data_IF_138587188636
#
_entry.id   IF_138587188636
#
_cell.length_a   1.000
_cell.length_b   1.000
_cell.length_c   1.000
_cell.angle_alpha   90.00
_cell.angle_beta   90.00
_cell.angle_gamma   90.00
#
_symmetry.space_group_name_H-M   'P 1'
#
loop_
_entity.id
_entity.type
_entity.pdbx_description
1 polymer ?
#
# COMPACT_ATOMS: atom_id res chain seq x y z
N UNK A 1 3.82 -48.81 17.54
CA UNK A 1 2.67 -48.18 18.53
C UNK A 1 3.65 -47.69 19.43
N UNK A 2 3.59 -46.09 19.76
CA UNK A 2 2.56 -45.57 18.83
C UNK A 2 3.79 -44.08 18.81
N UNK A 3 3.72 -43.40 17.82
CA UNK A 3 4.39 -41.91 17.87
C UNK A 3 3.12 -41.29 18.04
N UNK A 4 3.18 -40.60 19.37
CA UNK A 4 2.17 -39.46 19.48
C UNK A 4 2.29 -38.29 18.40
N UNK A 5 1.41 -38.10 17.74
CA UNK A 5 1.15 -36.47 16.94
C UNK A 5 -0.25 -36.15 17.25
N UNK A 6 0.00 -34.62 17.28
CA UNK A 6 -0.84 -33.41 17.80
C UNK A 6 -0.32 -33.23 19.31
N UNK A 7 0.01 -31.98 19.06
CA UNK A 7 -1.07 -30.30 18.90
C UNK A 7 -0.20 -29.15 18.06
N UNK A 8 -1.01 -29.48 16.48
CA UNK A 8 -1.02 -28.10 16.14
C UNK A 8 -1.79 -27.14 16.82
N UNK A 9 -0.98 -26.56 17.69
CA UNK A 9 -1.95 -25.14 18.22
C UNK A 9 -1.92 -24.15 17.40
N UNK A 10 -3.11 -24.20 16.85
CA UNK A 10 -3.66 -22.77 16.24
C UNK A 10 -3.16 -21.27 16.31
N UNK A 11 -2.10 -20.76 16.51
CA UNK A 11 -1.78 -19.30 16.82
C UNK A 11 -1.64 -18.53 15.93
N UNK A 12 -2.24 -17.07 16.30
CA UNK A 12 -2.81 -15.80 16.12
C UNK A 12 -1.89 -15.02 14.51
N UNK A 13 -1.86 -14.20 14.07
CA UNK A 13 -1.09 -13.35 12.96
C UNK A 13 0.28 -12.92 13.50
N UNK A 14 0.70 -12.94 14.60
CA UNK A 14 1.88 -12.96 15.13
C UNK A 14 2.75 -14.27 14.98
N UNK A 15 2.40 -15.40 14.72
CA UNK A 15 2.70 -16.76 14.23
C UNK A 15 2.78 -17.47 13.20
N UNK A 16 2.04 -16.24 12.28
CA UNK A 16 1.95 -16.97 10.84
C UNK A 16 2.76 -15.81 10.03
N UNK A 17 4.39 -16.00 10.44
CA UNK A 17 4.93 -14.54 10.31
C UNK A 17 4.86 -13.77 9.00
N UNK A 18 5.10 -12.35 9.58
CA UNK A 18 5.96 -11.56 8.17
C UNK A 18 7.19 -12.42 7.58
N UNK A 19 7.90 -13.46 8.15
CA UNK A 19 8.49 -14.29 7.49
C UNK A 19 8.27 -14.95 6.73
N UNK A 20 7.41 -15.40 6.54
CA UNK A 20 6.86 -16.29 5.04
C UNK A 20 6.27 -15.25 4.03
N UNK A 21 5.68 -14.23 4.18
CA UNK A 21 5.91 -13.15 3.49
C UNK A 21 7.38 -12.87 2.61
N UNK A 22 7.66 -12.30 3.39
CA UNK A 22 9.17 -12.43 3.07
C UNK A 22 10.07 -12.92 2.16
N UNK A 23 9.94 -14.39 2.51
CA UNK A 23 10.62 -15.42 1.72
C UNK A 23 10.11 -15.52 0.82
N UNK A 24 8.27 -15.85 0.21
CA UNK A 24 7.95 -15.49 -0.58
C UNK A 24 8.40 -14.33 -1.50
N UNK A 25 8.43 -13.25 -1.14
CA UNK A 25 8.83 -12.12 -1.74
C UNK A 25 10.45 -11.85 -2.72
N UNK A 26 11.18 -12.44 -1.53
CA UNK A 26 12.92 -13.13 -2.16
C UNK A 26 12.42 -13.98 -2.99
N UNK A 27 11.60 -14.98 -3.18
CA UNK A 27 11.98 -16.39 -4.24
C UNK A 27 11.60 -15.98 -5.65
N UNK A 28 12.05 -16.62 -6.71
CA UNK A 28 11.62 -16.50 -8.43
C UNK A 28 10.09 -16.79 -8.22
N UNK A 29 9.35 -16.69 -7.33
CA UNK A 29 7.80 -16.55 -7.73
C UNK A 29 7.31 -14.89 -8.17
N UNK A 30 6.35 -15.19 -9.30
CA UNK A 30 5.93 -13.91 -9.71
C UNK A 30 5.73 -12.88 -8.55
N UNK A 31 4.36 -13.84 -7.76
CA UNK A 31 3.64 -12.87 -6.35
C UNK A 31 4.10 -13.74 -4.77
N UNK A 32 4.24 -12.73 -4.32
CA UNK A 32 4.21 -11.42 -4.19
C UNK A 32 5.08 -10.64 -4.72
N UNK A 33 5.08 -9.47 -4.89
CA UNK A 33 5.75 -8.95 -6.09
C UNK A 33 5.97 -7.17 -5.20
N UNK A 34 6.56 -6.15 -5.98
CA UNK A 34 6.54 -4.54 -5.53
C UNK A 34 5.15 -3.85 -5.26
N UNK A 35 4.13 -4.69 -5.52
CA UNK A 35 2.98 -3.70 -5.73
C UNK A 35 2.14 -4.28 -4.23
N UNK A 36 2.20 -6.01 -4.10
CA UNK A 36 1.82 -5.90 -2.45
C UNK A 36 2.56 -6.00 -1.82
N UNK A 37 3.87 -5.65 -1.74
CA UNK A 37 5.27 -4.98 -1.12
C UNK A 37 4.87 -3.08 -0.49
N UNK A 38 4.41 -2.86 -1.24
CA UNK A 38 3.94 -1.52 -1.45
C UNK A 38 2.42 -1.11 -0.98
N UNK A 39 1.90 -2.37 -1.02
CA UNK A 39 0.86 -2.34 0.00
C UNK A 39 0.72 -2.39 1.29
N UNK A 40 1.88 -3.61 1.87
CA UNK A 40 1.98 -3.67 2.99
C UNK A 40 3.13 -2.65 3.73
N UNK A 41 3.96 -1.61 2.75
CA UNK A 41 4.36 -0.91 3.72
C UNK A 41 2.90 0.62 3.92
N UNK A 42 2.32 0.90 3.17
CA UNK A 42 0.98 1.58 3.34
C UNK A 42 0.65 1.33 4.65
N UNK A 43 0.07 -0.26 4.91
CA UNK A 43 -0.27 -0.82 6.29
C UNK A 43 0.32 -0.49 7.66
N UNK A 44 1.54 -0.69 7.18
CA UNK A 44 2.59 -0.34 8.12
C UNK A 44 2.86 1.38 8.62
N UNK A 45 2.68 2.08 7.75
CA UNK A 45 2.49 3.34 7.82
C UNK A 45 1.02 3.58 8.60
N UNK A 46 -0.13 3.29 8.09
CA UNK A 46 -1.47 3.31 9.17
C UNK A 46 -1.33 3.10 10.34
N UNK A 47 -0.38 2.08 10.69
CA UNK A 47 -0.53 1.28 11.68
C UNK A 47 0.57 2.43 13.10
N UNK A 48 1.70 2.48 12.48
CA UNK A 48 2.36 3.68 12.77
C UNK A 48 1.45 5.34 13.32
N UNK A 49 0.64 5.86 12.24
CA UNK A 49 0.08 6.76 12.44
C UNK A 49 -1.58 6.45 13.19
N UNK A 50 -2.05 5.10 13.33
CA UNK A 50 -2.90 4.73 14.43
C UNK A 50 -2.02 4.61 15.88
N UNK A 51 -0.98 4.58 16.27
CA UNK A 51 -0.27 4.52 17.49
C UNK A 51 0.17 5.99 18.26
N UNK A 52 0.02 7.02 17.29
CA UNK A 52 0.13 7.84 17.46
C UNK A 52 -1.13 8.75 17.98
N UNK A 53 -2.08 8.19 17.16
CA UNK A 53 -3.71 8.71 17.61
C UNK A 53 -3.64 8.16 19.06
N UNK A 54 -3.66 6.74 19.17
CA UNK A 54 -4.09 5.93 21.00
C UNK A 54 -2.53 6.86 21.72
N UNK A 55 -1.70 7.05 21.71
CA UNK A 55 -1.03 7.84 22.56
C UNK A 55 -1.58 9.27 23.17
N UNK A 56 -2.31 9.44 22.20
CA UNK A 56 -3.00 10.91 21.85
C UNK A 56 -4.44 10.83 23.00
N UNK A 57 -4.71 9.71 22.59
CA UNK A 57 -6.84 9.61 23.30
C UNK A 57 -6.51 9.72 24.55
N UNK A 58 -7.55 10.48 25.17
CA UNK A 58 -7.95 10.62 26.52
C UNK A 58 -7.28 11.70 27.66
N UNK A 59 -6.00 12.06 26.82
CA UNK A 59 -5.20 13.32 27.78
C UNK A 59 -5.84 14.39 27.56
N UNK A 60 -6.16 14.44 29.09
CA UNK A 60 -6.35 16.15 28.97
C UNK A 60 -5.69 17.36 28.56
N UNK A 61 -4.36 17.31 27.75
CA UNK A 61 -3.92 18.38 26.80
C UNK A 61 -4.46 18.39 25.18
N UNK A 62 -5.18 16.91 25.20
CA UNK A 62 -5.89 16.94 23.95
C UNK A 62 -7.26 17.16 23.28
N UNK A 63 -7.81 17.78 24.98
CA UNK A 63 -9.21 17.08 24.70
C UNK A 63 -10.03 18.15 23.81
N UNK A 64 -9.75 18.95 23.14
CA UNK A 64 -10.16 19.66 22.32
C UNK A 64 -9.96 18.85 20.72
N UNK A 65 -9.24 17.82 20.70
CA UNK A 65 -9.32 17.12 19.44
C UNK A 65 -9.25 16.23 19.43
N UNK A 66 -10.02 15.36 21.08
CA UNK A 66 -11.01 14.11 21.19
C UNK A 66 -11.72 13.79 19.85
N UNK A 67 -12.63 14.85 19.84
CA UNK A 67 -13.57 14.00 18.65
C UNK A 67 -13.11 13.73 17.29
N UNK A 68 -12.14 14.70 16.52
CA UNK A 68 -11.49 14.47 15.47
C UNK A 68 -10.67 13.34 15.37
N UNK A 69 -10.26 13.01 16.76
CA UNK A 69 -9.34 11.86 17.05
C UNK A 69 -10.02 10.69 16.49
N UNK A 70 -11.31 10.52 17.24
CA UNK A 70 -12.09 9.24 16.94
C UNK A 70 -12.23 9.31 15.76
N UNK A 71 -12.62 10.26 15.01
CA UNK A 71 -13.00 9.77 13.13
C UNK A 71 -11.80 9.52 12.56
N UNK A 72 -10.34 10.16 13.05
CA UNK A 72 -9.46 10.16 12.18
C UNK A 72 -9.48 8.65 12.65
N UNK A 73 -9.31 7.86 13.79
CA UNK A 73 -8.32 6.70 14.32
C UNK A 73 -9.64 5.38 13.61
N UNK A 74 -10.96 5.65 13.27
CA UNK A 74 -11.60 5.40 12.37
C UNK A 74 -11.73 4.82 10.56
N UNK A 75 -11.28 6.69 10.38
CA UNK A 75 -10.58 6.08 9.24
C UNK A 75 -9.21 5.54 8.65
N UNK A 76 -8.45 5.52 9.61
CA UNK A 76 -7.41 4.83 9.28
C UNK A 76 -7.66 3.33 9.40
N UNK A 77 -8.30 3.03 10.67
CA UNK A 77 -8.79 1.50 11.00
C UNK A 77 -9.52 0.80 9.73
N UNK A 78 -9.73 1.48 8.76
CA UNK A 78 -10.80 1.04 7.32
C UNK A 78 -9.32 1.24 6.23
N UNK A 79 -8.73 2.43 6.39
CA UNK A 79 -6.97 2.37 5.21
C UNK A 79 -6.59 1.30 5.35
N UNK A 80 -6.28 0.88 7.20
CA UNK A 80 -5.27 -0.45 7.18
C UNK A 80 -5.97 -1.67 6.26
N UNK A 81 -7.09 -1.97 6.30
CA UNK A 81 -7.85 -2.96 5.80
C UNK A 81 -7.82 -3.11 4.49
N UNK A 82 -8.03 -1.90 4.01
CA UNK A 82 -8.03 -1.87 2.36
C UNK A 82 -6.55 -1.80 1.89
N UNK A 83 -5.34 -1.42 3.00
CA UNK A 83 -4.32 -2.12 2.22
C UNK A 83 -3.78 -3.33 2.39
N UNK A 84 -4.40 -4.09 3.19
CA UNK A 84 -4.37 -5.74 3.64
C UNK A 84 -5.17 -6.12 2.19
N UNK A 85 -6.08 -5.81 1.89
CA UNK A 85 -7.08 -6.28 0.75
C UNK A 85 -6.45 -5.87 -0.41
N UNK A 86 -5.56 -4.91 -0.59
CA UNK A 86 -4.85 -4.39 -1.80
C UNK A 86 -3.81 -5.11 -1.73
N UNK A 87 -3.02 -5.48 -1.06
CA UNK A 87 -1.83 -6.55 -1.10
C UNK A 87 -2.66 -8.12 -1.74
N UNK A 88 -3.43 -8.24 -1.11
CA UNK A 88 -4.00 -9.99 -1.65
C UNK A 88 -4.58 -9.57 -3.15
N UNK A 89 -5.30 -8.21 -3.43
CA UNK A 89 -5.79 -8.31 -5.02
C UNK A 89 -4.80 -8.06 -5.81
N UNK A 90 -3.70 -7.44 -5.09
CA UNK A 90 -2.46 -7.50 -6.78
C UNK A 90 -1.90 -8.66 -6.75
N UNK A 91 -1.81 -9.42 -6.11
CA UNK A 91 -1.17 -11.02 -6.16
C UNK A 91 -2.48 -11.64 -7.30
N UNK A 92 -3.83 -11.11 -6.86
CA UNK A 92 -4.77 -11.89 -7.69
C UNK A 92 -4.73 -10.98 -9.40
N UNK A 93 -4.59 -9.95 -9.00
CA UNK A 93 -4.70 -9.51 -10.78
C UNK A 93 -3.55 -9.33 -11.08
N UNK A 94 -2.54 -9.56 -10.86
CA UNK A 94 -1.08 -9.97 -11.68
C UNK A 94 -0.68 -11.32 -11.95
N UNK A 95 -1.60 -12.76 -11.42
CA UNK A 95 -0.79 -14.56 -11.62
C UNK A 95 -1.38 -14.33 -13.18
N UNK A 96 -2.81 -13.70 -13.49
CA UNK A 96 -3.41 -13.88 -15.04
C UNK A 96 -2.31 -12.96 -15.82
N UNK A 97 -1.87 -11.69 -15.54
CA UNK A 97 -1.20 -11.15 -16.31
C UNK A 97 0.75 -11.95 -16.69
N UNK A 98 0.61 -12.41 -15.71
CA UNK A 98 2.19 -13.35 -15.42
C UNK A 98 1.50 -14.82 -16.48
N UNK A 99 0.72 -14.92 -16.41
CA UNK A 99 0.55 -16.09 -17.23
C UNK A 99 0.28 -15.61 -18.98
N UNK A 100 -0.43 -14.73 -19.24
CA UNK A 100 -0.42 -14.24 -20.79
C UNK A 100 0.90 -13.78 -21.13
N UNK A 101 2.06 -13.70 -20.67
CA UNK A 101 3.30 -13.49 -21.00
C UNK A 101 3.95 -14.88 -22.34
N UNK A 102 3.04 -16.25 -21.09
CA UNK A 102 3.99 -17.02 -21.50
C UNK A 102 2.80 -17.65 -22.69
N UNK A 103 1.73 -16.99 -23.30
CA UNK A 103 0.66 -17.38 -24.16
C UNK A 103 1.82 -17.72 -26.01
N UNK A 104 1.21 -18.88 -26.58
CA UNK A 104 1.95 -18.58 -27.94
C UNK A 104 1.77 -17.71 -28.81
N UNK A 105 2.24 -17.32 -29.64
CA UNK A 105 2.61 -15.76 -30.23
C UNK A 105 2.89 -16.56 -32.17
N UNK A 106 2.89 -18.07 -32.46
CA UNK A 106 3.28 -18.64 -34.13
C UNK A 106 2.64 -17.81 -34.81
N UNK A 107 1.51 -18.12 -34.64
CA UNK A 107 0.38 -17.99 -35.53
C UNK A 107 -0.27 -16.58 -35.71
N UNK A 108 -0.99 -16.00 -36.37
CA UNK A 108 -1.61 -14.92 -36.61
C UNK A 108 -3.01 -14.84 -35.34
N UNK A 109 -3.86 -16.17 -35.64
CA UNK A 109 -4.71 -16.25 -34.35
C UNK A 109 -4.28 -16.33 -32.91
N UNK A 110 -3.22 -16.96 -32.55
CA UNK A 110 -2.40 -16.94 -31.40
C UNK A 110 -1.99 -15.70 -31.08
N UNK A 111 -1.13 -14.79 -31.90
CA UNK A 111 -1.24 -13.00 -31.63
C UNK A 111 -2.46 -12.51 -31.25
N UNK A 112 -3.34 -12.49 -31.93
CA UNK A 112 -4.51 -11.63 -31.42
C UNK A 112 -5.02 -12.60 -30.50
N UNK A 113 -5.10 -13.55 -30.02
CA UNK A 113 -5.78 -13.50 -28.90
C UNK A 113 -4.59 -13.22 -27.72
N UNK A 114 -3.49 -14.00 -27.99
CA UNK A 114 -2.44 -12.71 -26.36
C UNK A 114 -2.66 -11.81 -26.79
N UNK A 115 -2.17 -10.87 -27.28
CA UNK A 115 -2.92 -9.37 -27.07
C UNK A 115 -3.70 -9.06 -26.78
N UNK A 116 -5.43 -10.16 -27.02
CA UNK A 116 -6.77 -9.42 -26.48
C UNK A 116 -6.73 -9.73 -24.65
N UNK A 117 -5.76 -10.96 -24.57
CA UNK A 117 -5.88 -11.46 -23.32
C UNK A 117 -4.49 -10.35 -22.38
N UNK A 118 -3.39 -9.92 -22.91
CA UNK A 118 -2.86 -9.34 -22.60
C UNK A 118 -3.12 -7.80 -21.92
N UNK A 119 -4.06 -7.09 -23.13
CA UNK A 119 -4.63 -5.90 -23.21
C UNK A 119 -5.49 -6.16 -21.68
N UNK A 120 -6.22 -6.59 -22.01
CA UNK A 120 -7.26 -7.22 -20.24
C UNK A 120 -6.60 -7.08 -18.96
N UNK A 121 -6.07 -8.07 -18.86
CA UNK A 121 -4.72 -8.05 -17.80
C UNK A 121 -4.21 -6.81 -17.48
N UNK A 122 -3.24 -6.17 -18.49
CA UNK A 122 -3.07 -4.83 -18.03
C UNK A 122 -3.80 -3.93 -17.33
N UNK A 123 -4.55 -3.72 -17.54
CA UNK A 123 -6.10 -2.69 -17.55
C UNK A 123 -6.46 -2.90 -16.30
N UNK A 124 -6.57 -4.50 -15.82
CA UNK A 124 -6.90 -4.84 -13.99
C UNK A 124 -5.64 -4.85 -13.10
N UNK A 125 -4.44 -5.04 -13.74
CA UNK A 125 -3.25 -4.98 -13.34
C UNK A 125 -2.84 -2.98 -13.16
N UNK A 126 -3.19 -2.39 -13.52
CA UNK A 126 -3.23 -0.67 -13.25
C UNK A 126 -3.66 -0.65 -12.15
N UNK A 127 -5.07 -1.15 -12.09
CA UNK A 127 -6.03 -0.15 -11.41
C UNK A 127 -5.60 -0.44 -9.61
N UNK A 128 -5.22 -1.84 -9.42
CA UNK A 128 -4.71 -1.80 -8.32
C UNK A 128 -3.53 -0.95 -7.83
N UNK A 129 -2.51 -1.29 -8.22
CA UNK A 129 -1.45 0.03 -8.16
C UNK A 129 -2.06 1.80 -8.07
N UNK A 130 -3.07 2.21 -8.66
CA UNK A 130 -3.63 3.28 -8.59
C UNK A 130 -4.31 3.65 -7.47
N UNK A 131 -5.12 2.10 -6.86
CA UNK A 131 -5.93 2.26 -5.53
C UNK A 131 -4.57 2.53 -4.56
N UNK A 132 -3.92 1.69 -4.21
CA UNK A 132 -2.81 1.99 -3.14
C UNK A 132 -2.36 3.41 -3.38
N UNK A 133 -1.75 3.81 -4.19
CA UNK A 133 -1.63 5.20 -4.51
C UNK A 133 -2.91 6.24 -3.26
N UNK A 134 -3.84 6.45 -4.00
CA UNK A 134 -5.13 6.69 -3.24
C UNK A 134 -4.93 6.46 -1.73
N UNK A 135 -4.88 5.25 -1.94
CA UNK A 135 -5.17 4.98 -0.15
C UNK A 135 -4.27 5.86 0.49
N UNK A 136 -3.29 5.55 -0.06
CA UNK A 136 -1.88 6.15 0.82
C UNK A 136 -1.76 7.73 0.73
N UNK A 137 -2.42 8.47 -0.27
CA UNK A 137 -2.70 10.15 -0.06
C UNK A 137 -3.97 10.48 1.31
N UNK A 138 -4.47 9.64 1.19
CA UNK A 138 -5.64 9.63 2.33
C UNK A 138 -5.05 9.24 3.58
N UNK A 139 -4.75 8.34 3.80
CA UNK A 139 -3.99 8.24 4.82
C UNK A 139 -2.37 9.15 5.12
N UNK A 140 -2.05 9.74 4.39
CA UNK A 140 -1.37 10.93 4.64
C UNK A 140 -1.83 12.11 5.32
N UNK A 141 -3.02 12.37 4.68
CA UNK A 141 -3.78 13.73 4.94
C UNK A 141 -4.29 13.51 6.96
N UNK A 142 -4.74 12.20 7.06
CA UNK A 142 -4.81 11.99 8.31
C UNK A 142 -3.63 11.99 9.45
N UNK A 143 -2.34 11.49 8.77
CA UNK A 143 -0.95 11.34 9.82
C UNK A 143 -0.85 12.55 9.83
N UNK A 144 -1.16 13.76 8.81
CA UNK A 144 -0.39 15.47 8.88
C UNK A 144 -1.69 15.89 10.13
N UNK A 145 -2.63 15.42 10.26
CA UNK A 145 -3.62 16.07 11.23
C UNK A 145 -2.81 15.42 12.23
N UNK A 146 -2.49 14.24 12.95
CA UNK A 146 -1.89 13.30 13.71
C UNK A 146 -0.30 14.14 13.95
N UNK A 147 0.30 14.38 13.43
CA UNK A 147 1.73 15.21 13.77
C UNK A 147 1.57 16.61 13.88
N UNK A 148 0.41 17.17 13.24
CA UNK A 148 0.70 18.45 14.16
C UNK A 148 -0.49 18.87 15.63
N UNK A 149 -1.48 18.01 15.33
CA UNK A 149 -1.68 17.91 17.10
C UNK A 149 -1.94 16.49 17.78
N UNK A 150 -1.40 15.52 17.47
CA UNK A 150 -1.43 14.46 18.41
C UNK A 150 -0.16 14.49 19.21
N UNK A 151 -0.03 13.08 19.70
CA UNK A 151 1.41 13.15 21.26
C UNK A 151 2.77 13.43 20.27
N UNK A 152 3.12 14.61 21.66
CA UNK A 152 4.61 14.53 20.99
C UNK A 152 5.40 14.17 21.33
N UNK A 153 5.26 12.99 22.49
CA UNK A 153 5.91 11.37 22.68
C UNK A 153 6.16 10.83 21.17
N UNK A 154 5.58 10.55 20.36
CA UNK A 154 4.97 9.70 19.24
C UNK A 154 5.08 10.97 17.96
N UNK A 155 5.99 11.78 18.05
CA UNK A 155 6.12 13.03 16.60
C UNK A 155 7.45 12.07 15.58
N UNK A 156 8.26 11.05 16.41
CA UNK A 156 8.62 10.44 15.20
C UNK A 156 8.31 9.48 14.98
N UNK A 157 6.91 8.94 15.20
CA UNK A 157 6.62 7.72 14.91
C UNK A 157 5.24 8.39 13.41
N UNK A 158 5.10 9.57 13.62
CA UNK A 158 4.05 10.59 12.56
C UNK A 158 5.02 10.74 11.63
N UNK A 159 6.49 10.90 11.69
CA UNK A 159 7.17 11.40 10.83
C UNK A 159 7.69 9.87 9.44
N UNK A 160 8.34 8.77 10.72
CA UNK A 160 8.18 7.28 9.82
C UNK A 160 6.86 6.70 9.16
N UNK A 161 5.43 6.91 9.60
CA UNK A 161 4.23 6.99 9.06
C UNK A 161 4.41 7.16 7.68
N UNK A 162 4.61 8.57 7.96
CA UNK A 162 4.51 9.44 6.35
C UNK A 162 5.25 9.01 5.24
N UNK A 163 6.62 8.30 5.41
CA UNK A 163 7.55 8.02 4.97
C UNK A 163 6.98 6.52 4.33
N UNK A 164 6.66 5.58 5.11
CA UNK A 164 6.13 4.24 4.95
C UNK A 164 4.59 4.61 3.82
N UNK A 165 4.05 5.88 4.21
CA UNK A 165 2.73 5.92 2.87
C UNK A 165 3.81 6.80 1.74
N UNK A 166 4.46 7.10 1.90
CA UNK A 166 5.27 7.70 0.47
C UNK A 166 6.04 6.54 -0.26
N UNK A 167 6.52 5.75 0.91
CA UNK A 167 6.99 4.06 -0.45
C UNK A 167 5.81 3.59 -1.22
N UNK A 168 4.53 3.55 -0.65
CA UNK A 168 3.44 3.28 -1.20
C UNK A 168 2.85 4.02 -2.36
N UNK A 169 2.80 5.38 -1.97
CA UNK A 169 2.81 5.89 -3.11
C UNK A 169 3.81 5.58 -4.53
N UNK A 170 4.75 5.83 -4.14
CA UNK A 170 6.25 5.88 -5.29
C UNK A 170 6.16 4.49 -5.45
N UNK A 171 5.97 3.57 -5.10
CA UNK A 171 5.97 2.21 -4.86
C UNK A 171 4.57 1.27 -5.94
N UNK A 172 3.37 2.29 -5.69
CA UNK A 172 2.22 2.05 -6.62
C UNK A 172 2.90 2.72 -7.74
N UNK A 173 3.05 4.34 -8.10
CA UNK A 173 3.45 4.80 -9.11
C UNK A 173 4.52 3.91 -10.04
N UNK A 174 5.44 2.85 -9.80
CA UNK A 174 6.10 2.28 -10.62
C UNK A 174 5.56 1.43 -11.00
N UNK A 175 4.63 0.83 -10.29
CA UNK A 175 3.73 -0.13 -10.76
C UNK A 175 2.93 -0.17 -11.69
N UNK A 176 1.92 1.06 -11.25
CA UNK A 176 1.50 1.72 -12.40
C UNK A 176 1.88 1.51 -14.20
N UNK A 177 2.96 2.48 -13.93
CA UNK A 177 3.85 3.25 -15.31
C UNK A 177 4.69 1.69 -16.01
N UNK A 178 4.76 0.27 -15.35
CA UNK A 178 5.41 -0.70 -16.06
C UNK A 178 4.06 -1.38 -16.53
N UNK A 179 2.89 -1.16 -16.22
CA UNK A 179 1.46 -1.89 -16.62
C UNK A 179 1.32 -0.98 -18.07
N UNK A 180 0.67 0.68 -18.11
CA UNK A 180 0.42 1.63 -18.92
C UNK A 180 1.56 1.42 -20.16
N UNK A 181 2.63 1.11 -20.07
CA UNK A 181 4.15 0.98 -21.38
C UNK A 181 3.76 -0.05 -21.97
N UNK A 182 3.33 -0.78 -21.17
CA UNK A 182 2.56 -2.45 -22.33
C UNK A 182 1.60 -2.20 -22.51
N UNK A 183 0.42 -1.58 -22.60
CA UNK A 183 -1.11 -1.32 -23.36
C UNK A 183 -0.75 -0.64 -24.54
N UNK A 184 -1.77 -1.55 -25.17
CA UNK A 184 -1.75 -0.80 -26.68
C UNK A 184 -3.44 0.54 -26.35
N UNK A 185 -4.11 0.35 -25.75
CA UNK A 185 -5.10 1.25 -25.52
C UNK A 185 -4.48 2.94 -25.00
N UNK A 186 -4.29 3.67 -25.92
CA UNK A 186 -3.29 4.84 -25.61
C UNK A 186 -4.21 5.85 -24.47
N UNK A 187 -5.33 5.60 -25.04
CA UNK A 187 -6.19 6.44 -24.21
C UNK A 187 -6.43 6.31 -23.09
N UNK A 188 -6.52 4.91 -22.24
CA UNK A 188 -6.48 4.67 -20.78
C UNK A 188 -5.28 4.62 -20.14
N UNK A 189 -4.33 4.25 -21.25
CA UNK A 189 -2.89 4.52 -20.88
C UNK A 189 -2.23 6.30 -20.37
N UNK A 190 -2.99 7.00 -20.78
CA UNK A 190 -2.58 8.31 -20.57
C UNK A 190 -3.42 8.58 -19.60
N UNK A 191 -4.71 8.75 -19.73
CA UNK A 191 -5.43 9.20 -18.31
C UNK A 191 -5.18 8.42 -16.88
N UNK A 192 -4.78 7.09 -17.24
CA UNK A 192 -4.14 6.40 -15.96
C UNK A 192 -2.26 7.32 -15.37
N UNK A 193 -2.03 7.32 -16.41
CA UNK A 193 -0.56 8.00 -15.86
C UNK A 193 -0.78 9.55 -15.40
N UNK A 194 -1.57 10.42 -16.01
CA UNK A 194 -2.35 11.64 -15.30
C UNK A 194 -2.43 11.83 -13.88
N UNK A 195 -3.76 10.81 -13.76
CA UNK A 195 -3.77 10.23 -12.63
C UNK A 195 -2.78 10.01 -11.33
N UNK A 196 -2.32 8.90 -12.03
CA UNK A 196 -0.90 9.07 -11.51
C UNK A 196 0.49 10.25 -11.00
N UNK A 197 0.82 10.59 -12.20
CA UNK A 197 1.31 11.29 -11.99
C UNK A 197 0.80 12.68 -10.98
N UNK A 198 -0.71 13.39 -11.10
CA UNK A 198 -1.14 13.90 -9.73
C UNK A 198 -0.88 12.99 -8.13
N UNK A 199 -1.39 11.65 -8.21
CA UNK A 199 -1.15 11.05 -7.28
C UNK A 199 0.35 11.46 -6.29
N UNK A 200 1.30 10.82 -7.34
CA UNK A 200 2.67 10.87 -7.17
C UNK A 200 3.05 12.46 -6.41
N UNK A 201 2.40 13.60 -6.84
CA UNK A 201 2.98 14.54 -6.43
C UNK A 201 2.11 15.26 -5.16
N UNK A 202 0.95 14.85 -5.01
CA UNK A 202 0.90 15.25 -4.23
C UNK A 202 0.92 14.47 -2.68
N UNK A 203 0.82 13.08 -2.83
CA UNK A 203 1.81 12.15 -1.71
C UNK A 203 2.98 12.39 -1.43
N UNK A 204 4.07 13.12 -2.52
CA UNK A 204 5.50 13.33 -2.03
C UNK A 204 5.39 14.36 -1.79
N UNK A 205 4.69 15.27 -1.97
CA UNK A 205 4.96 16.73 -1.25
C UNK A 205 4.06 16.89 0.27
N UNK A 206 3.13 16.07 0.42
CA UNK A 206 2.83 15.66 1.80
C UNK A 206 3.63 15.03 2.98
N UNK A 207 4.03 14.10 2.30
CA UNK A 207 5.26 13.17 2.87
C UNK A 207 6.62 14.09 3.53
N UNK A 208 6.66 14.75 2.66
CA UNK A 208 7.99 15.61 2.60
C UNK A 208 7.37 16.92 3.93
N UNK A 209 6.25 17.55 3.85
CA UNK A 209 5.92 18.62 4.96
C UNK A 209 5.70 17.60 6.12
N UNK A 210 5.49 16.39 6.48
CA UNK A 210 5.19 15.90 7.64
C UNK A 210 6.51 15.63 7.98
N UNK A 211 7.32 14.95 6.98
CA UNK A 211 8.60 15.14 7.82
C UNK A 211 9.65 15.99 8.05
N UNK A 212 9.25 17.13 7.15
CA UNK A 212 10.00 18.49 7.80
C UNK A 212 9.63 19.12 8.87
N UNK A 213 8.32 18.75 9.36
CA UNK A 213 7.23 19.40 10.69
C UNK A 213 7.59 18.26 11.74
N UNK A 214 7.90 17.27 11.78
CA UNK A 214 8.50 16.27 12.80
C UNK A 214 9.96 16.50 13.09
N UNK A 215 10.83 16.17 11.96
CA UNK A 215 12.28 17.27 12.35
C UNK A 215 12.78 18.43 12.86
N UNK A 216 11.28 19.28 12.83
CA UNK A 216 11.59 20.64 13.28
C UNK A 216 11.64 20.27 14.74
N UNK A 217 10.25 19.80 15.09
CA UNK A 217 9.87 19.56 16.64
C UNK A 217 10.74 18.41 17.16
N UNK A 218 11.80 17.67 16.89
CA UNK A 218 12.80 17.27 17.12
C UNK A 218 14.19 17.49 17.57
N UNK A 219 14.31 18.82 17.02
CA UNK A 219 15.39 20.11 17.27
C UNK A 219 14.73 20.72 18.37
N UNK A 220 13.59 20.96 18.93
CA UNK A 220 12.75 22.10 19.78
C UNK A 220 13.10 21.57 21.05
#
# INVERSE_FOLDING_TARGET
MAEEKKESGTKRLGDQELGDFLTRLASASPIPGGGGASALSGACGVCLGMMVGNLTTGKKRYADFEERLGEIMKELSVLKEDFMRLAERDEEVFLPLSKAYGLPKETEEQRLEKDRIMEKCLHEASLVPLEIMETAVKALLLVEELAERGSRIAVSDAGVSAEFLNTAVLGGAMNVIINVKAMKDRDFAEKTKEKLLSLKKEGAERAEKIYCMVEKSLES
#
